data_IF_158510115359
#
_entry.id   IF_158510115359
#
_cell.length_a   1.000
_cell.length_b   1.000
_cell.length_c   1.000
_cell.angle_alpha   90.00
_cell.angle_beta   90.00
_cell.angle_gamma   90.00
#
_symmetry.space_group_name_H-M   'P 1'
#
loop_
_entity.id
_entity.type
_entity.pdbx_description
1 polymer ?
#
# COMPACT_ATOMS: atom_id res chain seq x y z
N UNK A 1 -8.08 12.57 -18.45
CA UNK A 1 -6.90 12.58 -18.56
C UNK A 1 -6.41 11.64 -17.23
N UNK A 2 -5.67 10.54 -17.29
CA UNK A 2 -5.33 9.54 -16.54
C UNK A 2 -3.74 9.72 -16.53
N UNK A 3 -3.51 9.76 -15.10
CA UNK A 3 -2.18 9.50 -15.26
C UNK A 3 -1.75 8.42 -14.08
N UNK A 4 -0.94 7.55 -15.12
CA UNK A 4 -0.35 5.90 -14.42
C UNK A 4 1.35 6.64 -13.74
N UNK A 5 1.33 6.55 -12.87
CA UNK A 5 2.91 6.80 -11.47
C UNK A 5 2.65 5.10 -11.39
N UNK A 6 4.36 4.87 -11.55
CA UNK A 6 5.11 3.46 -11.37
C UNK A 6 6.51 3.83 -10.81
N UNK A 7 7.14 2.98 -9.99
CA UNK A 7 8.25 2.92 -9.77
C UNK A 7 9.39 2.77 -10.91
N UNK A 8 10.57 3.27 -10.60
CA UNK A 8 11.48 3.00 -12.10
C UNK A 8 12.45 2.27 -12.00
N UNK A 9 11.32 1.07 -11.34
CA UNK A 9 12.02 0.00 -11.58
C UNK A 9 12.72 -0.77 -13.27
N UNK A 10 13.94 -1.41 -13.33
CA UNK A 10 14.68 -1.80 -14.49
C UNK A 10 13.33 -2.57 -14.99
N UNK A 11 12.83 -3.82 -14.29
CA UNK A 11 11.91 -4.45 -15.16
C UNK A 11 10.33 -3.73 -15.88
N UNK A 12 10.11 -2.52 -15.13
CA UNK A 12 9.02 -1.85 -15.39
C UNK A 12 9.12 -1.21 -17.24
N UNK A 13 8.10 -1.61 -17.96
CA UNK A 13 8.06 -0.51 -19.17
C UNK A 13 7.88 1.09 -18.97
N UNK A 14 8.71 1.42 -19.70
CA UNK A 14 9.25 2.67 -20.13
C UNK A 14 8.02 3.85 -21.31
N UNK A 15 7.61 4.96 -20.74
CA UNK A 15 6.34 5.68 -21.58
C UNK A 15 6.97 5.67 -23.23
N UNK A 16 8.51 5.50 -23.15
CA UNK A 16 8.58 4.57 -24.84
C UNK A 16 8.71 3.36 -25.58
N UNK A 17 7.54 2.93 -24.56
CA UNK A 17 7.42 0.88 -24.75
C UNK A 17 6.41 1.42 -25.69
N UNK A 18 6.94 0.55 -27.07
CA UNK A 18 6.03 0.71 -28.29
C UNK A 18 4.69 0.05 -28.35
N UNK A 19 4.37 -1.27 -27.67
CA UNK A 19 3.46 -1.96 -26.64
C UNK A 19 2.59 -0.64 -26.07
N UNK A 20 2.85 -0.08 -25.46
CA UNK A 20 2.11 0.41 -24.31
C UNK A 20 1.61 1.72 -24.90
N UNK A 21 2.24 2.50 -25.70
CA UNK A 21 1.71 3.37 -26.96
C UNK A 21 0.88 2.95 -27.75
N UNK A 22 0.65 1.55 -28.06
CA UNK A 22 0.01 1.53 -29.29
C UNK A 22 -1.44 1.17 -28.55
N UNK A 23 -1.12 0.64 -27.21
CA UNK A 23 -2.78 0.20 -26.23
C UNK A 23 -3.32 1.44 -26.03
N UNK A 24 -2.61 2.66 -25.33
CA UNK A 24 -3.00 4.27 -25.16
C UNK A 24 -3.86 4.72 -26.38
N UNK A 25 -2.65 4.61 -27.50
CA UNK A 25 -3.53 5.03 -28.73
C UNK A 25 -5.04 4.13 -29.22
N UNK A 26 -5.20 3.18 -28.77
CA UNK A 26 -6.37 2.46 -29.11
C UNK A 26 -7.66 2.99 -28.10
N UNK A 27 -6.64 3.39 -26.80
CA UNK A 27 -8.20 4.27 -25.87
C UNK A 27 -7.87 5.50 -26.42
N UNK A 28 -7.39 6.00 -26.78
CA UNK A 28 -7.98 7.66 -27.52
C UNK A 28 -8.83 7.58 -28.65
N UNK A 29 -9.02 6.15 -28.72
CA UNK A 29 -10.58 6.54 -30.21
C UNK A 29 -11.32 6.16 -29.37
N UNK A 30 -11.40 5.50 -28.02
CA UNK A 30 -12.42 5.63 -27.04
C UNK A 30 -12.68 6.57 -26.08
N UNK A 31 -11.78 8.15 -26.72
CA UNK A 31 -12.39 9.26 -25.60
C UNK A 31 -11.18 9.10 -24.12
N UNK A 32 -10.56 8.27 -23.98
CA UNK A 32 -9.47 8.34 -22.75
C UNK A 32 -8.09 8.81 -23.65
N UNK A 33 -7.50 9.59 -22.35
CA UNK A 33 -6.21 9.76 -22.70
C UNK A 33 -5.56 9.57 -21.46
N UNK A 34 -4.26 8.53 -21.51
CA UNK A 34 -3.17 8.56 -20.30
C UNK A 34 -2.12 8.61 -20.90
N UNK A 35 -1.41 8.99 -19.81
CA UNK A 35 -0.02 9.42 -19.89
C UNK A 35 1.18 8.07 -18.68
N UNK A 36 2.09 7.70 -18.70
CA UNK A 36 2.83 6.70 -18.37
C UNK A 36 3.98 7.94 -17.60
N UNK A 37 4.29 8.34 -15.91
CA UNK A 37 5.14 8.98 -15.34
C UNK A 37 5.77 8.14 -14.10
N UNK A 38 6.93 7.74 -14.55
CA UNK A 38 7.54 7.03 -13.60
C UNK A 38 8.50 7.71 -12.68
N UNK A 39 8.31 7.45 -11.45
CA UNK A 39 8.45 8.31 -10.26
C UNK A 39 10.29 8.60 -10.41
N UNK A 40 10.56 9.47 -9.82
CA UNK A 40 12.40 9.47 -9.46
C UNK A 40 13.30 8.37 -8.82
N UNK A 41 14.31 7.88 -9.38
CA UNK A 41 15.13 7.00 -8.48
C UNK A 41 14.86 7.18 -6.88
N UNK A 42 14.90 6.02 -6.20
CA UNK A 42 14.97 6.10 -4.72
C UNK A 42 14.03 7.27 -3.94
N UNK A 43 13.03 7.26 -4.49
CA UNK A 43 11.68 8.31 -3.86
C UNK A 43 10.58 7.42 -3.37
N UNK A 44 10.98 6.24 -2.44
CA UNK A 44 9.24 5.22 -1.96
C UNK A 44 8.49 6.51 -1.24
N UNK A 45 8.64 7.25 -0.58
CA UNK A 45 7.86 8.68 -0.69
C UNK A 45 7.12 9.37 -0.88
N UNK A 46 7.03 8.94 -1.94
CA UNK A 46 6.40 9.17 -3.80
C UNK A 46 5.29 8.11 -3.88
N UNK A 47 5.41 7.23 -3.47
CA UNK A 47 4.55 5.56 -3.96
C UNK A 47 3.58 5.76 -3.12
N UNK A 48 1.95 6.54 -3.55
CA UNK A 48 0.81 5.65 -2.28
C UNK A 48 0.82 4.67 -2.60
N UNK A 49 1.46 3.59 -2.94
CA UNK A 49 1.48 2.12 -2.99
C UNK A 49 2.35 1.74 -1.87
N UNK A 50 3.39 1.71 -2.11
CA UNK A 50 4.51 1.69 -0.79
C UNK A 50 4.34 2.48 0.55
N UNK A 51 3.63 3.48 0.46
CA UNK A 51 3.54 4.22 1.82
C UNK A 51 2.17 3.76 2.62
N UNK A 52 1.64 3.35 2.05
CA UNK A 52 -0.13 3.17 2.44
C UNK A 52 -0.90 1.33 2.14
N UNK A 53 -0.57 1.29 0.82
CA UNK A 53 -1.39 -0.27 0.61
C UNK A 53 -0.46 -1.47 0.85
N UNK A 54 0.89 -1.23 0.39
CA UNK A 54 2.14 -1.99 1.09
C UNK A 54 2.05 -2.34 2.26
N UNK A 55 2.20 -1.03 3.20
CA UNK A 55 2.28 -0.75 4.38
C UNK A 55 0.83 -1.47 5.34
N UNK A 56 -0.15 -1.47 4.65
CA UNK A 56 -1.65 -2.25 5.34
C UNK A 56 -1.41 -3.27 5.24
N UNK A 57 -1.11 -4.39 3.44
CA UNK A 57 -0.41 -5.71 3.85
C UNK A 57 0.45 -6.19 4.55
N UNK A 58 1.71 -5.56 5.09
CA UNK A 58 2.61 -5.45 5.77
C UNK A 58 1.76 -5.90 7.28
N UNK A 59 1.02 -4.54 7.78
CA UNK A 59 0.42 -4.71 9.43
C UNK A 59 -0.58 -5.66 9.13
N UNK A 60 -1.40 -6.47 8.43
CA UNK A 60 -2.20 -7.04 7.91
C UNK A 60 -1.81 -8.86 8.34
N UNK A 61 -0.59 -8.68 7.85
CA UNK A 61 0.35 -10.18 7.55
C UNK A 61 0.68 -9.72 8.97
N UNK A 62 1.39 -9.08 9.54
CA UNK A 62 1.95 -9.10 10.92
C UNK A 62 0.76 -9.09 11.81
N UNK A 63 -0.13 -8.67 11.72
CA UNK A 63 -1.55 -9.24 13.08
C UNK A 63 -2.30 -10.49 12.68
N UNK A 64 -2.08 -11.30 11.67
CA UNK A 64 -2.66 -12.16 10.84
C UNK A 64 -1.99 -13.06 11.66
N UNK A 65 -0.70 -13.46 11.47
CA UNK A 65 0.70 -13.93 11.52
C UNK A 65 0.39 -14.97 10.16
N UNK A 66 0.10 -14.41 9.05
CA UNK A 66 -0.06 -15.03 7.60
C UNK A 66 1.13 -15.18 7.10
N UNK A 67 1.33 -17.11 7.38
CA UNK A 67 2.84 -17.68 6.98
C UNK A 67 3.08 -18.18 5.68
N UNK A 68 1.96 -18.16 4.82
CA UNK A 68 2.38 -18.10 3.38
C UNK A 68 1.41 -17.20 2.41
N UNK A 69 2.21 -17.04 1.64
CA UNK A 69 1.66 -16.40 0.54
C UNK A 69 0.10 -16.60 0.20
N UNK A 70 -0.40 -17.92 -0.21
CA UNK A 70 -1.79 -18.15 0.14
C UNK A 70 -2.90 -17.63 0.92
N UNK A 71 -2.19 -17.77 2.53
CA UNK A 71 -2.48 -16.96 3.50
C UNK A 71 -2.97 -15.53 3.15
N UNK A 72 -1.83 -14.76 2.43
CA UNK A 72 -2.28 -13.51 2.31
C UNK A 72 -2.96 -12.86 1.41
N UNK A 73 -2.67 -13.92 0.21
CA UNK A 73 -3.75 -13.87 -1.15
C UNK A 73 -5.37 -13.89 -0.45
N UNK A 74 -5.89 -15.03 0.36
CA UNK A 74 -7.10 -15.03 0.87
C UNK A 74 -7.69 -13.81 1.56
N UNK A 75 -6.86 -12.93 2.24
CA UNK A 75 -7.00 -12.12 3.11
C UNK A 75 -7.36 -10.67 2.28
N UNK A 76 -6.43 -10.88 1.25
CA UNK A 76 -6.55 -9.27 0.36
C UNK A 76 -7.67 -9.58 -0.62
N UNK A 77 -8.01 -10.92 -0.91
CA UNK A 77 -8.98 -11.16 -1.70
C UNK A 77 -10.84 -10.78 -1.00
N UNK A 78 -10.87 -10.90 0.29
CA UNK A 78 -11.35 -10.95 1.36
C UNK A 78 -12.14 -9.87 1.82
N UNK A 79 -11.62 -8.34 0.88
CA UNK A 79 -11.71 -7.53 0.70
C UNK A 79 -11.75 -6.40 2.09
N UNK A 80 -10.72 -7.68 3.11
CA UNK A 80 -9.83 -7.23 4.62
C UNK A 80 -8.72 -5.72 3.77
N UNK A 81 -8.35 -5.73 3.05
CA UNK A 81 -7.79 -4.59 2.56
C UNK A 81 -8.33 -3.25 2.03
N UNK A 82 -7.55 -2.30 2.97
CA UNK A 82 -8.46 -1.08 2.11
C UNK A 82 -7.92 -0.56 0.68
N UNK A 83 -9.00 -0.79 0.14
CA UNK A 83 -9.32 -0.71 -1.28
C UNK A 83 -9.36 1.28 -1.51
N UNK A 84 -8.91 2.10 -0.95
CA UNK A 84 -8.64 3.58 -1.58
C UNK A 84 -8.09 4.76 -0.04
N UNK A 85 -7.47 5.62 -0.63
CA UNK A 85 -6.66 6.54 0.30
C UNK A 85 -7.44 6.59 1.91
N UNK A 86 -8.58 7.08 2.03
CA UNK A 86 -9.64 7.42 2.54
C UNK A 86 -9.86 6.09 3.70
N UNK A 87 -9.72 5.04 3.29
CA UNK A 87 -9.86 3.62 4.18
C UNK A 87 -8.05 2.77 4.59
N UNK A 88 -7.43 3.42 3.68
CA UNK A 88 -6.29 3.35 3.98
C UNK A 88 -5.69 4.17 5.68
N UNK A 89 -6.25 5.33 5.28
CA UNK A 89 -5.95 6.17 6.72
C UNK A 89 -6.75 6.10 7.43
N UNK A 90 -8.12 5.59 7.86
CA UNK A 90 -8.65 5.04 8.63
C UNK A 90 -7.99 3.83 9.28
N UNK A 91 -7.61 2.46 8.44
CA UNK A 91 -6.88 1.48 9.11
C UNK A 91 -5.68 1.70 9.21
N UNK A 92 -5.11 2.65 8.83
CA UNK A 92 -3.57 3.05 9.51
C UNK A 92 -3.94 3.74 11.13
N UNK A 93 -4.64 4.70 11.13
CA UNK A 93 -5.20 5.44 12.06
C UNK A 93 -5.82 4.05 13.08
N UNK A 94 -6.72 3.35 12.53
CA UNK A 94 -7.00 2.26 13.63
C UNK A 94 -5.83 1.39 14.22
N UNK A 95 -4.58 1.06 13.16
CA UNK A 95 -3.72 0.51 13.62
C UNK A 95 -2.68 1.24 14.68
N UNK A 96 -2.56 2.60 14.66
CA UNK A 96 -1.65 3.43 15.13
C UNK A 96 -2.21 3.26 16.86
N UNK A 97 -3.91 3.93 16.96
CA UNK A 97 -4.41 3.42 17.81
C UNK A 97 -4.13 2.56 18.79
N UNK A 98 -4.59 1.15 18.32
CA UNK A 98 -4.23 -0.18 18.80
C UNK A 98 -2.51 -0.42 19.35
N UNK A 99 -1.90 -0.03 18.76
CA UNK A 99 -0.52 0.26 19.37
C UNK A 99 -0.26 1.26 20.42
N UNK A 100 -0.89 1.90 20.42
CA UNK A 100 -0.79 3.10 21.38
C UNK A 100 -1.62 2.73 22.54
N UNK A 101 -3.01 2.03 22.62
CA UNK A 101 -3.57 0.91 23.46
C UNK A 101 -2.36 0.21 24.13
N UNK A 102 -2.12 -0.69 23.10
CA UNK A 102 -0.85 -1.76 23.68
C UNK A 102 0.77 -1.20 24.61
N UNK A 103 1.10 -0.03 24.09
CA UNK A 103 2.06 0.67 24.98
C UNK A 103 1.68 1.34 26.30
N UNK A 104 0.35 1.56 26.17
CA UNK A 104 -0.04 2.09 27.79
C UNK A 104 -0.05 0.76 28.47
N UNK A 105 -1.31 -0.48 28.37
CA UNK A 105 -1.07 -1.41 28.61
C UNK A 105 0.16 -1.70 29.60
N UNK A 106 1.40 -2.02 28.67
CA UNK A 106 2.70 -2.56 29.01
C UNK A 106 3.21 -1.82 29.95
N UNK A 107 3.02 -0.31 30.29
CA UNK A 107 3.44 1.07 30.81
C UNK A 107 2.90 0.88 32.40
N UNK A 108 1.61 0.14 31.95
CA UNK A 108 0.81 0.24 33.34
C UNK A 108 0.71 -1.64 34.44
N UNK A 109 1.35 -2.16 33.30
CA UNK A 109 2.03 -3.45 33.75
C UNK A 109 3.31 -3.30 34.68
N UNK A 110 4.23 -2.44 34.13
CA UNK A 110 5.40 -2.60 34.51
C UNK A 110 5.04 -1.53 35.69
N UNK A 111 4.60 -0.95 35.82
CA UNK A 111 4.19 0.47 36.85
C UNK A 111 3.53 -0.80 38.11
N UNK A 112 2.75 -1.41 37.54
CA UNK A 112 2.32 -2.81 38.92
C UNK A 112 3.39 -3.47 39.46
N UNK A 113 4.39 -3.76 38.61
CA UNK A 113 5.60 -4.87 38.39
C UNK A 113 6.55 -4.07 39.39
N UNK A 114 6.38 -2.91 39.64
CA UNK A 114 7.59 -1.50 40.34
C UNK A 114 6.82 -1.37 41.70
N UNK A 115 5.37 -1.52 42.07
CA UNK A 115 4.87 -1.27 42.95
C UNK A 115 4.71 -2.17 44.46
N UNK A 116 5.50 -3.77 44.03
CA UNK A 116 5.27 -4.79 44.86
C UNK A 116 7.06 -4.65 45.22
#
# INVERSE_FOLDING_TARGET
MVVLQHDNARAHVTPMDTQLKAAFDEFVKKGWVFSLVPQPPISPDTNILDLGFFAAIQSLQQKKSARSVDELEKLARKGQLPQNVQSMERAVSAEVEEARCLDTLARELERSALSD
#
